data_IF_281689841848
#
_entry.id   IF_281689841848
#
_cell.length_a   1.000
_cell.length_b   1.000
_cell.length_c   1.000
_cell.angle_alpha   90.00
_cell.angle_beta   90.00
_cell.angle_gamma   90.00
#
_symmetry.space_group_name_H-M   'P 1'
#
loop_
_entity.id
_entity.type
_entity.pdbx_description
1 polymer ?
#
# COMPACT_ATOMS: atom_id res chain seq x y z
N UNK A 1 5.99 78.02 16.29
CA UNK A 1 6.02 76.60 16.41
C UNK A 1 5.23 75.80 15.07
N UNK A 2 5.65 75.04 14.60
CA UNK A 2 5.64 74.93 13.31
C UNK A 2 5.84 72.55 13.56
N UNK A 3 5.15 72.34 13.72
CA UNK A 3 4.86 70.65 13.50
C UNK A 3 5.56 70.00 12.65
N UNK A 4 6.47 69.35 11.97
CA UNK A 4 6.83 68.35 11.20
C UNK A 4 6.33 67.41 12.07
N UNK A 5 5.19 66.32 11.20
CA UNK A 5 4.76 65.60 11.26
C UNK A 5 5.34 64.78 10.05
N UNK A 6 6.10 63.73 11.20
CA UNK A 6 7.01 62.46 10.11
C UNK A 6 6.24 61.62 9.53
N UNK A 7 5.56 60.81 8.32
CA UNK A 7 4.62 59.83 7.82
C UNK A 7 5.87 58.66 8.50
N UNK A 8 5.76 57.96 8.93
CA UNK A 8 5.90 56.05 9.36
C UNK A 8 5.39 55.65 8.07
N UNK A 9 6.18 55.09 7.31
CA UNK A 9 5.63 54.17 6.28
C UNK A 9 5.83 52.35 6.54
N UNK A 10 5.18 52.16 7.27
CA UNK A 10 4.93 50.35 7.15
C UNK A 10 4.54 49.49 6.14
N UNK A 11 6.11 49.17 5.59
CA UNK A 11 6.07 48.26 4.92
C UNK A 11 6.02 46.92 5.08
N UNK A 12 4.55 46.39 4.94
CA UNK A 12 4.06 44.85 5.44
C UNK A 12 4.99 44.26 4.37
N UNK A 13 5.67 43.31 5.04
CA UNK A 13 6.25 42.10 4.33
C UNK A 13 5.68 41.33 4.24
N UNK A 14 4.78 40.45 2.71
CA UNK A 14 3.81 39.73 2.67
C UNK A 14 4.64 38.90 2.36
N UNK A 15 4.92 37.71 3.86
CA UNK A 15 5.69 36.24 3.89
C UNK A 15 4.89 35.29 2.53
N UNK A 16 5.45 34.62 1.93
CA UNK A 16 5.33 34.11 0.77
C UNK A 16 4.98 32.28 1.21
N UNK A 17 3.20 31.75 1.61
CA UNK A 17 3.16 31.02 2.18
C UNK A 17 3.68 29.56 1.83
N UNK A 18 4.36 29.27 2.81
CA UNK A 18 5.63 28.25 2.73
C UNK A 18 4.63 27.04 2.37
N UNK A 19 4.58 26.56 1.35
CA UNK A 19 3.68 25.19 0.85
C UNK A 19 4.23 24.09 1.75
N UNK A 20 3.30 23.30 2.33
CA UNK A 20 3.40 22.32 3.64
C UNK A 20 4.24 21.16 2.80
N UNK A 21 4.77 20.66 3.14
CA UNK A 21 6.04 19.50 2.65
C UNK A 21 5.19 18.42 3.38
N UNK A 22 4.49 17.21 3.07
CA UNK A 22 4.38 16.19 4.04
C UNK A 22 5.68 14.93 3.60
N UNK A 23 5.76 14.70 4.82
CA UNK A 23 6.70 13.56 4.23
C UNK A 23 5.29 11.36 5.12
N UNK A 24 5.09 11.68 3.80
CA UNK A 24 4.07 9.75 3.55
C UNK A 24 5.39 8.61 4.03
N UNK A 25 6.03 7.54 5.18
CA UNK A 25 6.11 6.89 5.36
C UNK A 25 5.38 5.60 5.42
N UNK A 26 5.67 4.40 4.21
CA UNK A 26 4.81 2.91 4.08
C UNK A 26 5.14 2.76 5.80
N UNK A 27 4.22 1.95 6.56
CA UNK A 27 4.37 1.35 7.76
C UNK A 27 6.08 0.82 8.30
N UNK A 28 5.84 -0.48 6.88
CA UNK A 28 7.67 -0.68 6.57
C UNK A 28 8.52 0.00 6.55
N UNK A 29 8.38 1.39 6.81
CA UNK A 29 9.72 1.94 6.51
C UNK A 29 10.32 2.12 4.95
N UNK A 30 10.25 1.05 4.40
CA UNK A 30 10.24 0.88 3.14
C UNK A 30 10.31 2.14 1.97
N UNK A 31 9.35 3.03 1.78
CA UNK A 31 9.15 3.73 0.92
C UNK A 31 8.68 4.73 1.48
N UNK A 32 9.15 5.89 1.32
CA UNK A 32 9.03 7.40 1.72
C UNK A 32 8.54 8.41 0.76
N UNK A 33 7.99 9.32 0.97
CA UNK A 33 7.44 10.34 -0.80
C UNK A 33 7.45 11.85 0.33
N UNK A 34 7.96 12.66 -0.35
CA UNK A 34 7.72 14.04 -0.13
C UNK A 34 6.62 14.89 -0.58
N UNK A 35 5.39 14.72 0.00
CA UNK A 35 4.46 15.37 -1.05
C UNK A 35 4.19 16.74 -0.89
N UNK A 36 4.24 17.83 -1.93
CA UNK A 36 4.34 19.60 -1.75
C UNK A 36 2.76 19.62 -2.25
N UNK A 37 1.80 19.80 -1.92
CA UNK A 37 0.81 20.69 -2.03
C UNK A 37 0.54 21.89 -1.75
N UNK A 38 0.12 22.84 -2.99
CA UNK A 38 -0.14 24.66 -2.73
C UNK A 38 -1.00 24.21 -1.87
N UNK A 39 -1.31 25.56 -0.68
CA UNK A 39 -2.19 25.61 0.30
C UNK A 39 -3.57 25.83 -0.28
N UNK A 40 -3.81 26.56 -1.48
CA UNK A 40 -5.22 26.48 -2.18
C UNK A 40 -5.46 25.33 -3.01
N UNK A 41 -5.18 24.01 -3.00
CA UNK A 41 -5.86 22.90 -3.77
C UNK A 41 -6.75 22.66 -3.06
N UNK A 42 -8.12 23.01 -2.81
CA UNK A 42 -9.82 22.55 -2.83
C UNK A 42 -9.73 21.74 -3.79
N UNK A 43 -9.32 20.33 -3.97
CA UNK A 43 -10.16 19.61 -5.09
C UNK A 43 -9.75 18.06 -4.57
N UNK A 44 -10.20 16.95 -4.83
CA UNK A 44 -9.47 15.67 -5.50
C UNK A 44 -8.34 15.21 -5.64
N UNK A 45 -7.33 15.02 -5.12
CA UNK A 45 -6.11 14.57 -5.76
C UNK A 45 -6.17 13.52 -6.71
N UNK A 46 -6.72 13.82 -8.14
CA UNK A 46 -6.51 12.54 -8.97
C UNK A 46 -5.03 11.57 -8.82
N UNK A 47 -5.08 10.48 -9.17
CA UNK A 47 -3.87 9.54 -9.24
C UNK A 47 -2.59 10.11 -10.11
N UNK A 48 -2.13 11.16 -9.46
CA UNK A 48 -1.12 12.31 -10.45
C UNK A 48 0.49 11.76 -10.21
N UNK A 49 1.12 12.05 -11.11
CA UNK A 49 2.38 11.97 -11.36
C UNK A 49 3.59 12.01 -9.76
N UNK A 50 2.55 12.00 -8.84
CA UNK A 50 3.52 12.22 -7.57
C UNK A 50 3.44 10.88 -6.47
N UNK A 51 2.29 9.88 -7.38
CA UNK A 51 2.70 8.61 -6.63
C UNK A 51 3.68 7.89 -7.08
N UNK A 52 3.99 6.57 -6.21
CA UNK A 52 5.53 6.57 -5.53
C UNK A 52 5.10 5.26 -6.93
N UNK A 53 3.79 4.44 -6.90
CA UNK A 53 3.89 3.33 -7.79
C UNK A 53 3.45 3.41 -9.21
N UNK A 54 3.90 2.99 -9.98
CA UNK A 54 4.02 2.44 -11.20
C UNK A 54 2.80 2.44 -11.80
N UNK A 55 2.74 2.68 -13.17
CA UNK A 55 0.87 2.43 -13.61
C UNK A 55 0.84 0.46 -14.03
N UNK A 56 1.85 -0.51 -14.23
CA UNK A 56 2.19 -1.42 -14.15
C UNK A 56 2.50 -2.48 -12.88
N UNK A 57 1.46 -3.30 -12.91
CA UNK A 57 2.27 -4.12 -11.42
C UNK A 57 3.57 -4.35 -11.49
N UNK A 58 4.32 -4.59 -10.70
CA UNK A 58 5.73 -5.14 -10.92
C UNK A 58 6.12 -6.83 -10.66
N UNK A 59 4.82 -7.48 -10.38
CA UNK A 59 4.19 -8.73 -10.28
C UNK A 59 2.93 -8.88 -10.64
N UNK A 60 3.13 -10.16 -11.17
CA UNK A 60 1.63 -10.43 -11.64
C UNK A 60 1.36 -11.63 -11.57
N UNK A 61 0.75 -12.58 -11.01
CA UNK A 61 0.15 -14.16 -10.61
C UNK A 61 -1.08 -14.33 -11.36
N UNK A 62 -0.98 -15.15 -12.27
CA UNK A 62 -1.65 -15.19 -13.66
C UNK A 62 -2.49 -16.93 -13.18
N UNK A 63 -2.65 -16.73 -12.01
CA UNK A 63 -3.67 -18.02 -11.30
C UNK A 63 -5.00 -17.89 -11.63
N UNK A 64 -5.96 -18.22 -11.91
CA UNK A 64 -7.28 -18.30 -11.73
C UNK A 64 -7.85 -18.54 -10.14
N UNK A 65 -7.95 -17.50 -9.63
CA UNK A 65 -8.61 -17.98 -8.36
C UNK A 65 -9.33 -16.91 -7.92
N UNK A 66 -10.01 -17.26 -6.98
CA UNK A 66 -10.97 -16.57 -6.19
C UNK A 66 -10.60 -15.89 -5.40
N UNK A 67 -10.56 -15.39 -4.93
CA UNK A 67 -9.44 -14.33 -3.62
C UNK A 67 -10.36 -13.94 -2.69
N UNK A 68 -10.68 -14.35 -1.54
CA UNK A 68 -11.47 -14.07 -0.38
C UNK A 68 -10.72 -12.63 0.62
N UNK A 69 -9.25 -13.54 0.90
CA UNK A 69 -8.80 -12.21 1.68
C UNK A 69 -7.00 -12.79 1.49
N UNK A 70 -6.13 -11.92 1.94
CA UNK A 70 -4.98 -11.62 1.59
C UNK A 70 -3.93 -11.28 3.17
N UNK A 71 -2.80 -12.44 3.21
CA UNK A 71 -2.16 -11.66 4.27
C UNK A 71 -0.65 -11.68 4.34
N UNK A 72 0.18 -11.00 5.18
CA UNK A 72 1.85 -10.76 4.49
C UNK A 72 2.56 -11.27 5.74
N UNK A 73 2.91 -12.39 5.80
CA UNK A 73 4.14 -12.65 7.35
C UNK A 73 5.04 -13.70 6.44
N UNK A 74 6.53 -14.10 6.96
CA UNK A 74 7.42 -14.93 7.06
C UNK A 74 6.63 -16.13 7.53
N UNK A 75 6.35 -16.75 6.57
CA UNK A 75 5.46 -18.58 6.66
C UNK A 75 7.11 -19.10 6.92
N UNK A 76 7.83 -19.43 6.56
CA UNK A 76 8.72 -20.33 6.48
C UNK A 76 10.30 -19.57 7.49
N UNK A 77 10.66 -18.68 8.21
CA UNK A 77 11.23 -18.61 9.01
C UNK A 77 12.71 -18.04 8.13
N UNK A 78 12.54 -17.37 7.03
CA UNK A 78 13.44 -16.98 5.95
C UNK A 78 13.96 -15.79 6.07
N UNK A 79 13.58 -15.05 6.47
CA UNK A 79 13.50 -13.19 6.86
C UNK A 79 12.75 -12.38 6.02
N UNK A 80 12.00 -13.22 4.67
CA UNK A 80 11.35 -12.38 3.97
C UNK A 80 9.62 -12.70 4.23
N UNK A 81 8.97 -11.57 4.33
CA UNK A 81 7.51 -11.57 3.61
C UNK A 81 7.31 -12.36 2.59
N UNK A 82 6.44 -13.35 3.10
CA UNK A 82 5.26 -14.18 2.00
C UNK A 82 4.20 -13.51 1.70
N UNK A 83 3.45 -14.13 0.94
CA UNK A 83 1.69 -14.00 0.60
C UNK A 83 1.28 -14.84 0.92
N UNK A 84 0.12 -14.71 1.81
CA UNK A 84 -1.24 -15.93 2.21
C UNK A 84 -2.45 -15.17 1.38
N UNK A 85 -2.80 -16.05 0.77
CA UNK A 85 -3.85 -15.60 -0.08
C UNK A 85 -5.11 -16.99 -0.46
N UNK A 86 -6.26 -16.89 0.76
CA UNK A 86 -7.04 -17.68 0.97
C UNK A 86 -8.19 -17.84 -0.80
N UNK A 87 -9.08 -19.03 -0.57
CA UNK A 87 -10.16 -18.75 -1.90
C UNK A 87 -11.49 -18.81 -1.25
N UNK A 88 -12.39 -17.64 -1.54
CA UNK A 88 -13.98 -18.11 -1.01
C UNK A 88 -14.51 -18.93 -2.97
N UNK A 89 -15.26 -20.17 -2.19
CA UNK A 89 -15.99 -20.52 -2.84
C UNK A 89 -17.11 -20.18 -3.80
N UNK A 90 -17.25 -20.33 -5.09
CA UNK A 90 -18.50 -19.62 -5.66
C UNK A 90 -18.80 -20.33 -6.81
N UNK A 91 -20.30 -19.83 -7.22
CA UNK A 91 -20.86 -20.52 -8.52
C UNK A 91 -20.61 -19.62 -9.67
N UNK A 92 -20.03 -18.50 -9.42
CA UNK A 92 -19.50 -17.61 -11.12
C UNK A 92 -19.35 -18.74 -11.91
N UNK A 93 -19.53 -17.72 -12.96
CA UNK A 93 -19.42 -18.33 -14.48
C UNK A 93 -18.47 -17.18 -15.14
N UNK A 94 -17.15 -18.32 -16.13
CA UNK A 94 -17.23 -19.95 -15.82
C UNK A 94 -17.06 -20.36 -14.39
N UNK A 95 -17.18 -21.44 -13.95
CA UNK A 95 -16.87 -22.22 -12.38
C UNK A 95 -15.54 -22.24 -12.03
N UNK A 96 -15.28 -22.22 -11.34
CA UNK A 96 -13.90 -21.84 -10.61
C UNK A 96 -13.94 -23.44 -10.41
N UNK A 97 -13.09 -24.55 -10.27
CA UNK A 97 -12.91 -25.79 -9.99
C UNK A 97 -11.69 -26.19 -9.30
N UNK A 98 -10.83 -24.66 -8.46
CA UNK A 98 -9.92 -24.99 -7.67
C UNK A 98 -10.09 -23.80 -6.50
N UNK A 99 -10.28 -24.23 -5.33
CA UNK A 99 -10.50 -22.89 -4.32
C UNK A 99 -9.61 -23.11 -3.74
N UNK A 100 -8.21 -23.95 -3.55
CA UNK A 100 -7.39 -24.44 -1.91
C UNK A 100 -6.93 -23.15 -2.26
N UNK A 101 -6.41 -22.77 -0.44
CA UNK A 101 -5.78 -21.71 -0.10
C UNK A 101 -4.20 -22.01 -0.67
N UNK A 102 -3.60 -20.79 -0.56
CA UNK A 102 -2.19 -20.90 -0.88
C UNK A 102 -1.09 -19.89 -0.50
N UNK A 103 0.05 -20.32 -0.04
CA UNK A 103 1.30 -19.63 0.10
C UNK A 103 2.14 -19.62 -0.78
N UNK A 104 2.48 -17.90 -1.19
CA UNK A 104 3.32 -17.66 -2.46
C UNK A 104 4.81 -17.40 -1.41
N UNK A 105 5.83 -18.13 -1.72
CA UNK A 105 6.88 -17.64 -0.70
C UNK A 105 7.96 -16.76 -1.81
N UNK A 106 8.34 -15.57 -0.95
CA UNK A 106 9.23 -14.65 -1.23
C UNK A 106 10.49 -15.46 -1.39
N UNK A 107 11.31 -14.74 -2.10
CA UNK A 107 12.62 -14.51 -2.45
C UNK A 107 13.11 -13.58 -2.57
N UNK A 108 14.96 -13.37 -2.56
CA UNK A 108 15.51 -12.36 -2.67
C UNK A 108 15.80 -11.63 -3.92
N UNK A 109 15.25 -12.62 -5.46
CA UNK A 109 14.72 -12.31 -6.32
C UNK A 109 13.24 -11.65 -6.41
N UNK A 110 12.63 -11.55 -5.46
CA UNK A 110 10.68 -11.12 -5.74
C UNK A 110 10.20 -12.42 -5.10
N UNK A 111 8.87 -11.94 -5.37
CA UNK A 111 7.20 -13.50 -4.96
C UNK A 111 7.54 -14.18 -6.29
N UNK A 112 7.85 -15.49 -5.72
CA UNK A 112 7.53 -16.56 -6.89
C UNK A 112 6.02 -16.69 -6.99
N UNK A 113 5.75 -16.75 -8.43
CA UNK A 113 4.28 -16.39 -8.88
C UNK A 113 3.11 -18.03 -9.06
N UNK A 114 4.04 -18.68 -8.43
CA UNK A 114 3.66 -20.16 -8.37
C UNK A 114 3.42 -20.38 -6.78
N UNK A 115 2.37 -20.55 -6.10
CA UNK A 115 2.50 -21.14 -4.85
C UNK A 115 3.48 -22.48 -4.46
N UNK A 116 4.06 -21.76 -3.55
CA UNK A 116 4.83 -23.10 -2.53
C UNK A 116 4.57 -24.03 -1.63
N UNK A 117 3.19 -24.02 -1.21
CA UNK A 117 2.12 -24.91 -0.18
C UNK A 117 0.90 -24.59 -1.12
N UNK A 118 -0.21 -25.31 -0.81
CA UNK A 118 -1.57 -25.30 -0.81
C UNK A 118 -2.22 -26.02 0.09
N UNK A 119 -3.24 -25.78 0.48
CA UNK A 119 -3.80 -26.63 0.98
C UNK A 119 -4.96 -28.03 1.07
N UNK A 120 -4.79 -28.95 1.78
CA UNK A 120 -5.33 -30.20 1.25
C UNK A 120 -6.59 -30.56 0.79
N UNK A 121 -7.27 -29.90 2.09
CA UNK A 121 -8.63 -29.64 1.87
C UNK A 121 -9.23 -28.04 1.15
N UNK A 122 -10.80 -28.10 1.01
CA UNK A 122 -11.15 -26.85 -0.07
C UNK A 122 -11.91 -26.53 0.42
N UNK A 123 -12.27 -25.43 1.46
CA UNK A 123 -13.04 -24.89 2.22
C UNK A 123 -13.14 -23.11 1.53
N UNK A 124 -14.41 -22.98 2.11
CA UNK A 124 -14.78 -21.37 2.14
C UNK A 124 -14.02 -20.40 2.54
N UNK A 125 -13.32 -19.65 2.55
CA UNK A 125 -12.27 -18.53 3.19
C UNK A 125 -12.33 -17.44 2.82
N UNK A 126 -13.30 -16.29 3.24
CA UNK A 126 -13.28 -15.38 3.25
C UNK A 126 -12.47 -14.10 3.92
N UNK A 127 -11.86 -14.51 4.67
CA UNK A 127 -10.54 -13.50 5.25
C UNK A 127 -9.38 -14.39 5.88
N UNK A 128 -8.25 -14.22 6.06
CA UNK A 128 -7.24 -14.59 6.68
C UNK A 128 -6.22 -13.92 7.27
N UNK A 129 -5.69 -14.34 8.76
CA UNK A 129 -4.90 -13.40 9.85
C UNK A 129 -3.89 -14.55 10.04
N UNK A 130 -2.53 -14.11 10.37
CA UNK A 130 -1.69 -14.92 10.44
C UNK A 130 -0.84 -14.41 11.92
N UNK A 131 -0.76 -15.51 12.98
CA UNK A 131 0.11 -15.03 13.71
C UNK A 131 0.89 -16.16 14.53
N UNK A 132 1.79 -16.68 14.97
CA UNK A 132 2.18 -17.39 16.18
C UNK A 132 1.36 -17.89 17.55
N UNK A 133 0.63 -18.55 17.19
CA UNK A 133 -0.54 -19.08 18.44
C UNK A 133 0.36 -19.93 19.56
N UNK A 134 1.51 -20.49 19.33
CA UNK A 134 1.98 -21.56 19.80
C UNK A 134 3.55 -21.29 20.77
N UNK A 135 3.96 -20.05 20.23
CA UNK A 135 5.19 -19.60 20.42
C UNK A 135 6.57 -20.36 20.10
N UNK A 136 6.77 -21.11 18.97
CA UNK A 136 7.38 -21.46 18.23
C UNK A 136 8.61 -20.80 17.10
#
# INVERSE_FOLDING_TARGET
MRSLFGLLIVVAAVVPASGQSWSEVSEDGHTSVALTTPETATGSAARGSTLPFALTPDIQVNLRRQIGGLAIADMNADGLNDLVAVCYSSSSFPPYDDWREMIFYNTPNGLNTTPGWLSDNQTHAGDVQVGDVNGD
#
